data_IF_647146352792
#
_entry.id   IF_647146352792
#
_cell.length_a   1.000
_cell.length_b   1.000
_cell.length_c   1.000
_cell.angle_alpha   90.00
_cell.angle_beta   90.00
_cell.angle_gamma   90.00
#
_symmetry.space_group_name_H-M   'P 1'
#
loop_
_entity.id
_entity.type
_entity.pdbx_description
1 polymer ?
#
# COMPACT_ATOMS: atom_id res chain seq x y z
N UNK A 1 33.39 4.54 25.81
CA UNK A 1 32.85 5.56 26.59
C UNK A 1 31.93 5.76 25.61
N UNK A 2 30.72 4.84 25.68
CA UNK A 2 29.24 5.40 24.98
C UNK A 2 29.26 6.10 24.76
N UNK A 3 29.03 7.41 23.64
CA UNK A 3 28.24 8.85 23.30
C UNK A 3 27.14 8.60 23.15
N UNK A 4 26.34 8.02 24.19
CA UNK A 4 24.63 7.56 23.64
C UNK A 4 23.97 8.85 24.86
N UNK A 5 24.54 10.10 25.08
CA UNK A 5 23.67 11.05 26.04
C UNK A 5 24.04 12.43 25.71
N UNK A 6 24.15 12.32 24.13
CA UNK A 6 24.10 13.66 23.61
C UNK A 6 22.55 14.42 23.79
N UNK A 7 21.93 14.47 24.38
CA UNK A 7 20.66 15.29 24.11
C UNK A 7 20.43 16.49 23.36
N UNK A 8 21.47 17.34 22.79
CA UNK A 8 21.63 18.24 21.73
C UNK A 8 22.20 17.76 20.49
N UNK A 9 21.26 17.83 19.64
CA UNK A 9 21.46 17.70 17.88
C UNK A 9 22.27 19.11 17.50
N UNK A 10 23.57 18.82 17.21
CA UNK A 10 24.19 20.07 16.61
C UNK A 10 25.06 19.69 15.47
N UNK A 11 25.03 20.22 14.74
CA UNK A 11 25.40 19.96 13.12
C UNK A 11 26.63 19.80 12.96
N UNK A 12 27.75 20.49 14.01
CA UNK A 12 28.99 20.49 13.89
C UNK A 12 29.34 18.88 14.45
N UNK A 13 28.96 18.29 15.35
CA UNK A 13 29.17 17.05 15.98
C UNK A 13 28.56 16.17 15.12
N UNK A 14 27.37 16.20 14.40
CA UNK A 14 27.13 15.11 13.34
C UNK A 14 28.03 15.41 12.29
N UNK A 15 28.39 16.18 11.91
CA UNK A 15 29.81 16.29 10.89
C UNK A 15 30.73 16.00 11.32
N UNK A 16 31.39 16.16 12.38
CA UNK A 16 32.26 15.97 13.39
C UNK A 16 32.73 14.16 13.33
N UNK A 17 31.02 13.74 13.13
CA UNK A 17 31.03 11.83 13.80
C UNK A 17 31.09 11.55 12.41
N UNK A 18 30.58 11.89 11.48
CA UNK A 18 30.40 11.41 9.95
C UNK A 18 31.89 11.37 9.44
N UNK A 19 32.58 12.70 9.76
CA UNK A 19 34.09 12.50 9.32
C UNK A 19 35.23 11.23 9.82
N UNK A 20 34.58 11.18 11.67
CA UNK A 20 35.38 10.49 12.23
C UNK A 20 35.04 8.80 11.10
N UNK A 21 33.76 8.76 10.94
CA UNK A 21 33.41 7.38 10.30
C UNK A 21 33.72 7.24 9.38
N UNK A 22 34.00 7.96 7.91
CA UNK A 22 34.51 8.23 7.02
C UNK A 22 36.16 7.80 7.04
N UNK A 23 36.92 8.21 7.61
CA UNK A 23 37.87 8.14 8.11
C UNK A 23 38.95 7.02 8.82
N UNK A 24 37.63 6.22 9.51
CA UNK A 24 37.80 5.33 10.92
C UNK A 24 37.43 3.51 9.91
N UNK A 25 36.15 3.90 9.23
CA UNK A 25 35.76 2.37 8.57
C UNK A 25 35.79 2.39 6.97
N UNK A 26 36.91 1.52 6.54
CA UNK A 26 37.55 1.49 4.86
C UNK A 26 35.97 0.43 4.99
N UNK A 27 35.21 0.14 5.66
CA UNK A 27 34.46 -1.15 4.87
C UNK A 27 32.67 -0.09 3.94
N UNK A 28 32.58 0.89 4.33
CA UNK A 28 32.31 2.32 3.49
C UNK A 28 32.25 1.93 2.02
N UNK A 29 30.87 1.13 1.79
CA UNK A 29 31.11 1.97 -0.14
C UNK A 29 30.43 3.04 -0.14
N UNK A 30 31.31 3.77 -1.46
CA UNK A 30 30.58 4.92 -1.57
C UNK A 30 29.04 5.35 -2.16
N UNK A 31 28.30 5.68 -1.89
CA UNK A 31 27.14 5.95 -2.44
C UNK A 31 27.33 6.26 -4.34
N UNK A 32 26.77 5.16 -4.81
CA UNK A 32 26.22 5.17 -6.15
C UNK A 32 25.27 5.92 -6.95
N UNK A 33 25.53 6.79 -7.27
CA UNK A 33 24.49 7.46 -7.79
C UNK A 33 23.61 6.66 -8.75
N UNK A 34 22.33 6.17 -8.49
CA UNK A 34 20.96 5.28 -8.93
C UNK A 34 20.63 6.13 -10.24
N UNK A 35 21.08 5.40 -11.01
CA UNK A 35 20.67 6.27 -12.75
C UNK A 35 19.56 6.89 -12.43
N UNK A 36 19.45 7.86 -13.41
CA UNK A 36 17.83 8.92 -13.34
C UNK A 36 17.00 8.61 -13.52
N UNK A 37 16.73 7.17 -14.13
CA UNK A 37 15.73 6.14 -14.06
C UNK A 37 15.28 6.14 -13.14
N UNK A 38 16.33 5.68 -12.05
CA UNK A 38 15.48 4.59 -11.06
C UNK A 38 15.09 5.72 -9.62
N UNK A 39 15.87 7.00 -9.76
CA UNK A 39 15.36 8.03 -8.87
C UNK A 39 14.06 8.37 -9.19
N UNK A 40 13.88 8.45 -10.08
CA UNK A 40 12.41 8.81 -11.12
C UNK A 40 11.69 7.88 -10.59
N UNK A 41 11.66 6.64 -10.86
CA UNK A 41 10.74 5.69 -10.42
C UNK A 41 10.35 5.87 -9.30
N UNK A 42 11.32 5.80 -8.16
CA UNK A 42 11.88 6.20 -7.19
C UNK A 42 10.56 6.92 -6.65
N UNK A 43 10.51 8.38 -6.92
CA UNK A 43 10.03 9.30 -6.73
C UNK A 43 8.60 9.25 -6.73
N UNK A 44 7.81 8.54 -8.28
CA UNK A 44 6.39 8.34 -8.66
C UNK A 44 6.34 7.49 -8.01
N UNK A 45 6.94 6.09 -6.97
CA UNK A 45 5.89 4.92 -6.75
C UNK A 45 5.96 5.54 -5.13
N UNK A 46 6.51 6.19 -4.65
CA UNK A 46 6.44 6.89 -2.69
C UNK A 46 5.02 7.78 -3.25
N UNK A 47 5.11 8.79 -4.26
CA UNK A 47 4.06 9.61 -4.88
C UNK A 47 2.69 8.95 -4.59
N UNK A 48 3.19 7.84 -5.89
CA UNK A 48 1.59 6.77 -5.64
C UNK A 48 0.91 6.38 -4.37
N UNK A 49 1.97 5.98 -3.40
CA UNK A 49 1.64 5.31 -2.49
C UNK A 49 1.35 6.43 -1.21
N UNK A 50 1.86 7.61 -1.14
CA UNK A 50 0.93 8.68 -0.61
C UNK A 50 -0.45 8.85 -1.52
N UNK A 51 -0.40 9.27 -2.49
CA UNK A 51 -1.85 8.96 -2.74
C UNK A 51 -3.04 8.07 -2.82
N UNK A 52 -2.54 6.83 -2.99
CA UNK A 52 -3.27 5.23 -2.23
C UNK A 52 -3.52 5.89 -0.67
N UNK A 53 -2.53 5.95 -0.31
CA UNK A 53 -3.16 6.43 1.60
C UNK A 53 -3.68 7.46 1.34
N UNK A 54 -3.93 8.62 0.95
CA UNK A 54 -5.00 9.49 1.34
C UNK A 54 -5.75 9.08 0.80
N UNK A 55 -6.31 8.58 -0.51
CA UNK A 55 -7.57 7.60 -0.86
C UNK A 55 -8.42 6.97 -0.13
N UNK A 56 -7.11 6.31 0.48
CA UNK A 56 -7.93 5.16 1.61
C UNK A 56 -8.81 5.85 2.75
N UNK A 57 -8.01 7.30 3.26
CA UNK A 57 -8.74 7.97 4.25
C UNK A 57 -9.56 8.82 3.86
N UNK A 58 -9.64 8.98 2.89
CA UNK A 58 -11.06 10.06 2.36
C UNK A 58 -11.91 9.03 2.21
N UNK A 59 -11.59 7.72 1.70
CA UNK A 59 -13.11 6.86 1.73
C UNK A 59 -13.40 6.38 3.23
N UNK A 60 -12.74 6.12 4.06
CA UNK A 60 -12.96 6.30 5.50
C UNK A 60 -13.67 7.37 5.97
N UNK A 61 -13.39 8.42 5.44
CA UNK A 61 -14.41 9.90 5.56
C UNK A 61 -15.73 9.83 4.99
N UNK A 62 -15.87 8.89 3.83
CA UNK A 62 -17.20 8.71 3.05
C UNK A 62 -18.17 7.82 4.25
N UNK A 63 -17.23 6.90 4.41
CA UNK A 63 -18.23 5.58 5.26
C UNK A 63 -18.62 6.67 6.07
N UNK A 64 -17.61 7.16 6.85
CA UNK A 64 -18.32 8.05 8.43
C UNK A 64 -19.38 8.93 8.00
N UNK A 65 -19.06 9.78 6.57
CA UNK A 65 -19.90 10.38 6.33
C UNK A 65 -21.65 9.68 6.22
N UNK A 66 -21.63 8.42 5.52
CA UNK A 66 -22.75 7.99 4.90
C UNK A 66 -23.40 7.19 6.22
N UNK A 67 -22.82 6.98 7.18
CA UNK A 67 -23.30 6.09 8.42
C UNK A 67 -24.04 7.70 9.08
N UNK A 68 -23.91 8.81 8.88
CA UNK A 68 -24.72 10.02 9.48
C UNK A 68 -25.45 10.44 8.59
N UNK A 69 -25.68 10.28 7.49
CA UNK A 69 -26.38 10.78 6.56
C UNK A 69 -27.70 10.24 6.13
N UNK A 70 -26.85 8.73 5.84
CA UNK A 70 -28.00 7.68 5.51
C UNK A 70 -27.36 6.34 5.71
N UNK A 71 -27.31 5.93 7.31
CA UNK A 71 -27.03 4.89 7.53
C UNK A 71 -27.11 3.18 6.44
N UNK A 72 -28.59 2.94 6.35
CA UNK A 72 -29.16 2.55 5.48
C UNK A 72 -28.74 2.02 4.67
N UNK A 73 -27.95 2.48 3.99
CA UNK A 73 -27.32 2.65 2.46
C UNK A 73 -26.06 1.22 2.61
N UNK A 74 -25.31 1.27 3.52
CA UNK A 74 -24.43 0.67 3.34
C UNK A 74 -25.21 -0.95 3.90
N UNK A 75 -26.48 -0.88 3.92
CA UNK A 75 -27.08 -2.36 4.59
C UNK A 75 -27.67 -2.81 2.91
N UNK A 76 -27.53 -1.99 2.04
CA UNK A 76 -28.15 -2.35 0.94
C UNK A 76 -27.54 -2.62 -0.71
N UNK A 77 -26.12 -2.69 -0.17
CA UNK A 77 -25.05 -2.46 -1.19
C UNK A 77 -24.01 -3.22 -0.54
N UNK A 78 -23.13 -4.01 -1.16
CA UNK A 78 -21.90 -4.98 -0.60
C UNK A 78 -20.75 -3.88 -0.57
N UNK A 79 -20.66 -2.86 -0.91
CA UNK A 79 -19.76 -1.79 -1.05
C UNK A 79 -20.63 -0.04 -1.49
N UNK A 80 -20.55 0.82 -0.61
CA UNK A 80 -20.43 1.91 -1.31
C UNK A 80 -19.97 2.73 -1.68
N UNK A 81 -18.29 2.55 -2.01
CA UNK A 81 -17.39 2.98 -2.82
C UNK A 81 -16.92 2.95 -4.30
N UNK A 82 -18.44 2.37 -4.45
CA UNK A 82 -18.43 2.14 -5.82
C UNK A 82 -18.93 3.67 -7.17
N UNK A 83 -18.50 3.57 -8.04
CA UNK A 83 -19.22 4.86 -9.23
C UNK A 83 -20.55 5.13 -8.97
N UNK A 84 -21.64 4.22 -9.01
CA UNK A 84 -22.98 4.13 -8.77
C UNK A 84 -23.26 5.37 -7.60
N UNK A 85 -22.63 4.52 -6.48
CA UNK A 85 -23.24 5.15 -5.26
C UNK A 85 -22.75 6.55 -5.12
N UNK A 86 -21.24 6.46 -5.44
CA UNK A 86 -21.32 8.04 -5.79
C UNK A 86 -21.46 8.66 -6.39
N UNK A 87 -22.18 8.47 -7.52
CA UNK A 87 -22.95 9.30 -8.47
C UNK A 87 -23.87 9.99 -7.79
N UNK A 88 -24.71 8.80 -7.00
CA UNK A 88 -26.08 9.09 -6.48
C UNK A 88 -25.41 10.18 -5.13
N UNK A 89 -24.28 9.87 -4.56
CA UNK A 89 -24.28 10.75 -3.19
C UNK A 89 -23.98 12.07 -3.58
N UNK A 90 -23.15 12.51 -5.04
CA UNK A 90 -22.70 13.58 -5.35
C UNK A 90 -24.02 14.27 -5.30
N UNK A 91 -25.19 14.13 -6.58
CA UNK A 91 -26.50 14.60 -6.51
C UNK A 91 -27.85 14.73 -4.99
N UNK A 92 -27.10 13.71 -5.00
CA UNK A 92 -28.51 13.39 -3.47
C UNK A 92 -27.57 13.01 -1.89
N UNK A 93 -27.05 13.95 -1.66
CA UNK A 93 -25.94 13.21 -0.35
C UNK A 93 -26.65 13.38 1.22
N UNK A 94 -27.54 12.27 1.21
CA UNK A 94 -28.19 11.97 2.23
C UNK A 94 -29.66 10.99 2.05
N UNK A 95 -30.23 10.68 2.78
CA UNK A 95 -31.67 9.88 2.66
C UNK A 95 -32.98 10.83 2.76
N UNK A 96 -32.51 11.95 3.06
CA UNK A 96 -33.80 13.19 2.99
C UNK A 96 -33.70 13.25 1.32
N UNK A 97 -32.80 13.73 0.94
CA UNK A 97 -32.90 14.00 -0.52
C UNK A 97 -32.81 13.10 -1.57
N UNK A 98 -32.84 11.66 -1.31
CA UNK A 98 -33.09 10.58 -1.75
C UNK A 98 -34.26 10.42 -1.62
N UNK A 99 -34.99 10.17 -0.66
CA UNK A 99 -36.53 10.28 -0.68
C UNK A 99 -37.60 11.11 -0.75
N UNK A 100 -36.97 12.24 -0.87
CA UNK A 100 -37.91 13.48 -2.24
C UNK A 100 -37.98 13.47 -3.43
N UNK A 101 -36.72 12.64 -3.60
CA UNK A 101 -36.48 12.12 -5.42
C UNK A 101 -37.76 11.68 -6.51
N UNK A 102 -37.54 12.40 -7.09
CA UNK A 102 -38.66 11.09 -8.56
C UNK A 102 -38.03 9.77 -8.82
N UNK A 103 -38.72 8.93 -8.83
CA UNK A 103 -38.35 7.50 -8.70
C UNK A 103 -37.49 7.63 -10.26
N UNK A 104 -37.67 7.91 -11.35
CA UNK A 104 -37.48 8.01 -12.71
C UNK A 104 -35.81 8.71 -12.47
N UNK A 105 -35.72 9.76 -11.51
CA UNK A 105 -34.18 10.43 -11.97
C UNK A 105 -33.42 9.97 -11.22
N UNK A 106 -33.70 8.85 -9.75
CA UNK A 106 -33.05 8.54 -8.95
C UNK A 106 -32.31 6.83 -10.16
N UNK A 107 -33.33 6.79 -10.42
CA UNK A 107 -33.14 5.32 -12.40
C UNK A 107 -32.11 5.95 -12.96
N UNK A 108 -32.26 7.04 -13.68
CA UNK A 108 -31.25 7.18 -14.56
C UNK A 108 -29.99 7.46 -14.15
N UNK A 109 -29.68 8.09 -12.74
CA UNK A 109 -28.72 8.69 -12.38
C UNK A 109 -27.94 7.28 -11.85
N UNK A 110 -28.08 6.35 -10.93
CA UNK A 110 -27.46 5.16 -10.90
C UNK A 110 -27.44 3.96 -11.60
N UNK A 111 -28.27 3.88 -12.66
CA UNK A 111 -28.56 3.48 -13.83
C UNK A 111 -27.06 3.59 -14.96
N UNK A 112 -27.16 5.25 -15.04
CA UNK A 112 -26.45 5.36 -15.78
C UNK A 112 -25.06 5.09 -15.38
N UNK A 113 -24.85 5.25 -14.10
CA UNK A 113 -23.01 5.46 -13.65
C UNK A 113 -23.02 3.78 -12.94
N UNK A 114 -23.82 3.00 -13.23
CA UNK A 114 -23.57 1.70 -13.10
C UNK A 114 -23.77 1.28 -14.55
N UNK A 115 -23.86 1.26 -15.40
CA UNK A 115 -23.49 0.64 -16.66
C UNK A 115 -24.98 0.04 -17.02
N UNK A 116 -26.28 0.35 -16.64
CA UNK A 116 -27.31 -0.50 -16.50
C UNK A 116 -27.33 -1.56 -15.05
N UNK A 117 -26.57 -1.93 -14.72
CA UNK A 117 -26.63 -3.15 -13.75
C UNK A 117 -27.29 -2.62 -12.61
N UNK A 118 -27.53 -1.32 -11.92
CA UNK A 118 -28.88 -0.92 -11.22
C UNK A 118 -29.70 -0.50 -12.04
N UNK A 119 -30.69 -0.98 -11.60
CA UNK A 119 -32.41 -0.90 -12.63
C UNK A 119 -32.65 -0.16 -11.55
N UNK A 120 -34.25 0.17 -11.98
CA UNK A 120 -35.49 0.62 -11.14
C UNK A 120 -35.73 -0.34 -10.08
N UNK A 121 -35.58 -1.28 -9.49
CA UNK A 121 -35.85 -2.13 -8.68
C UNK A 121 -34.83 -1.60 -7.23
N UNK A 122 -33.52 -1.04 -7.96
CA UNK A 122 -32.12 -1.08 -6.71
C UNK A 122 -32.82 0.62 -6.39
N UNK A 123 -33.42 1.47 -7.43
CA UNK A 123 -33.73 2.51 -7.34
C UNK A 123 -35.19 2.84 -5.83
N UNK A 124 -36.32 1.86 -6.11
CA UNK A 124 -36.93 2.15 -5.71
C UNK A 124 -36.54 1.08 -3.49
N UNK A 125 -35.59 0.32 -3.79
CA UNK A 125 -35.19 -0.26 -2.67
C UNK A 125 -34.81 1.21 -1.68
N UNK A 126 -33.60 2.02 -2.30
CA UNK A 126 -32.94 2.82 -1.90
C UNK A 126 -33.51 4.27 -1.57
N UNK A 127 -34.99 4.59 -2.51
CA UNK A 127 -35.99 5.33 -1.50
C UNK A 127 -36.79 4.78 -0.55
N UNK A 128 -37.03 3.74 -0.56
CA UNK A 128 -38.14 2.94 0.72
C UNK A 128 -37.48 3.43 1.75
N UNK A 129 -35.28 2.58 1.84
CA UNK A 129 -34.68 2.76 3.06
C UNK A 129 -34.60 3.93 2.95
N UNK A 130 -34.83 5.58 2.06
CA UNK A 130 -34.47 6.84 2.69
C UNK A 130 -35.87 7.19 3.33
N UNK A 131 -36.91 6.54 3.03
CA UNK A 131 -38.25 7.35 3.36
C UNK A 131 -38.10 7.10 5.14
N UNK A 132 -37.91 5.57 5.20
CA UNK A 132 -37.54 5.02 7.27
C UNK A 132 -36.48 5.44 7.52
N UNK A 133 -35.29 6.12 7.09
CA UNK A 133 -34.11 6.53 7.40
C UNK A 133 -33.69 7.22 8.97
N UNK A 134 -33.43 6.76 9.96
CA UNK A 134 -32.87 7.47 10.76
C UNK A 134 -31.34 8.94 10.32
N UNK A 135 -30.97 8.88 9.24
CA UNK A 135 -30.19 9.26 9.30
C UNK A 135 -30.23 10.92 9.28
N UNK A 136 -29.31 11.53 9.63
CA UNK A 136 -29.77 13.44 10.14
C UNK A 136 -29.39 13.79 8.37
N UNK A 137 -30.35 15.27 8.93
CA UNK A 137 -29.93 16.06 7.57
C UNK A 137 -29.56 17.18 7.95
N UNK A 138 -28.15 17.30 7.44
CA UNK A 138 -27.24 18.04 8.23
C UNK A 138 -26.82 18.62 6.83
N UNK A 139 -26.66 20.12 6.68
CA UNK A 139 -26.53 20.66 5.37
C UNK A 139 -24.76 20.56 5.40
N UNK A 140 -24.35 20.81 6.15
CA UNK A 140 -22.88 20.98 5.75
C UNK A 140 -21.87 19.52 6.05
N UNK A 141 -22.59 18.77 6.30
CA UNK A 141 -22.24 17.42 6.29
C UNK A 141 -22.48 16.70 4.82
N UNK A 142 -23.84 16.87 4.23
CA UNK A 142 -24.24 16.96 2.66
C UNK A 142 -23.03 17.51 1.68
N UNK A 143 -22.55 18.68 2.10
CA UNK A 143 -21.70 19.58 1.47
C UNK A 143 -19.87 19.24 1.78
N UNK A 144 -19.32 18.24 2.84
CA UNK A 144 -18.73 17.72 3.28
C UNK A 144 -18.41 16.43 2.30
N UNK A 145 -19.61 15.86 2.40
CA UNK A 145 -19.47 14.12 1.44
C UNK A 145 -19.25 14.63 0.46
N UNK A 146 -19.96 15.43 -0.35
CA UNK A 146 -19.93 15.90 -2.01
C UNK A 146 -18.57 16.00 -2.29
N UNK A 147 -18.20 17.09 -1.86
CA UNK A 147 -16.27 17.80 -1.79
C UNK A 147 -15.60 16.28 -1.17
N UNK A 148 -15.43 15.67 -0.50
CA UNK A 148 -14.85 13.73 -0.41
C UNK A 148 -15.28 13.41 -1.27
N UNK A 149 -16.13 13.38 -1.87
CA UNK A 149 -16.28 12.56 -3.26
C UNK A 149 -15.46 12.82 -4.07
N UNK A 150 -15.47 14.03 -4.56
CA UNK A 150 -14.98 14.74 -5.31
C UNK A 150 -13.28 14.71 -5.22
N UNK A 151 -13.39 15.25 -4.41
CA UNK A 151 -11.62 14.39 -3.75
C UNK A 151 -10.82 13.01 -4.31
N UNK A 152 -11.90 12.15 -3.41
CA UNK A 152 -11.74 10.57 -4.30
C UNK A 152 -11.01 10.74 -5.29
N UNK A 153 -12.05 10.98 -6.67
CA UNK A 153 -12.59 10.95 -8.08
C UNK A 153 -11.05 11.51 -8.49
N UNK A 154 -10.56 12.60 -7.87
CA UNK A 154 -9.50 13.47 -8.48
C UNK A 154 -8.26 12.88 -8.33
N UNK A 155 -8.12 12.39 -6.57
CA UNK A 155 -6.88 11.34 -6.27
C UNK A 155 -7.07 9.73 -7.09
N UNK A 156 -8.21 9.50 -7.61
CA UNK A 156 -7.92 8.23 -8.69
C UNK A 156 -7.52 8.78 -10.05
N UNK A 157 -7.85 9.64 -10.52
CA UNK A 157 -6.88 10.13 -11.84
C UNK A 157 -5.54 10.50 -11.98
N UNK A 158 -5.45 11.20 -10.64
CA UNK A 158 -3.73 11.04 -10.27
C UNK A 158 -2.94 9.93 -9.95
N UNK A 159 -3.54 9.01 -9.85
CA UNK A 159 -3.25 7.33 -9.44
C UNK A 159 -2.73 6.88 -10.76
N UNK A 160 -3.78 7.39 -11.25
CA UNK A 160 -3.93 6.43 -12.76
C UNK A 160 -3.02 7.70 -13.59
N UNK A 161 -2.77 8.35 -13.48
CA UNK A 161 -1.68 9.26 -14.68
C UNK A 161 -0.22 8.56 -14.07
N UNK A 162 0.23 8.43 -12.61
CA UNK A 162 1.34 8.33 -11.74
C UNK A 162 1.42 6.78 -12.62
N UNK A 163 0.64 5.90 -12.43
CA UNK A 163 0.77 4.38 -12.86
C UNK A 163 0.90 4.39 -14.37
N UNK A 164 0.69 5.20 -15.01
CA UNK A 164 1.05 4.78 -16.65
C UNK A 164 2.14 5.65 -16.52
N UNK A 165 2.86 6.48 -15.99
CA UNK A 165 4.28 6.71 -16.07
C UNK A 165 5.18 5.93 -15.49
N UNK A 166 5.25 4.93 -14.16
CA UNK A 166 5.94 4.25 -13.52
C UNK A 166 5.63 3.11 -14.81
N UNK A 167 4.40 3.02 -15.44
CA UNK A 167 4.33 1.77 -16.69
C UNK A 167 5.65 2.09 -18.03
N UNK A 168 5.71 3.36 -17.96
CA UNK A 168 6.65 3.84 -18.84
C UNK A 168 7.93 3.53 -19.38
N UNK A 169 8.60 3.92 -17.56
CA UNK A 169 9.63 3.08 -16.87
C UNK A 169 9.91 1.79 -17.04
N UNK A 170 9.00 1.08 -16.61
CA UNK A 170 9.21 -0.54 -16.74
C UNK A 170 9.18 -1.00 -17.73
N UNK A 171 8.71 -0.37 -18.75
CA UNK A 171 8.86 -0.80 -20.16
C UNK A 171 10.26 -0.80 -20.49
N UNK A 172 11.11 0.52 -20.24
CA UNK A 172 12.43 1.06 -20.68
C UNK A 172 13.68 0.01 -19.65
N UNK A 173 13.06 -0.37 -18.34
CA UNK A 173 13.68 -1.43 -17.26
C UNK A 173 13.85 -2.75 -17.77
N UNK A 174 15.14 -3.39 -17.64
CA UNK A 174 15.53 -5.15 -17.80
C UNK A 174 15.54 -5.50 -16.82
N UNK A 175 13.98 -6.14 -16.40
CA UNK A 175 13.70 -6.73 -14.56
C UNK A 175 13.41 -8.04 -15.02
N UNK A 176 13.71 -8.58 -13.88
CA UNK A 176 13.32 -9.95 -14.08
C UNK A 176 12.63 -10.25 -12.73
N UNK A 177 11.97 -9.19 -12.24
CA UNK A 177 11.53 -9.28 -10.85
C UNK A 177 9.28 -9.68 -10.92
N UNK A 178 9.39 -9.04 -12.51
CA UNK A 178 7.97 -9.29 -12.89
C UNK A 178 7.63 -10.68 -13.09
N UNK A 179 8.24 -11.58 -13.39
CA UNK A 179 8.23 -12.84 -13.91
C UNK A 179 7.79 -13.68 -13.24
N UNK A 180 7.93 -12.74 -11.41
CA UNK A 180 7.44 -13.60 -10.29
C UNK A 180 5.81 -13.75 -10.35
N UNK A 181 5.07 -14.55 -10.14
CA UNK A 181 3.36 -15.12 -10.62
C UNK A 181 3.35 -13.99 -9.13
N UNK A 182 2.09 -13.04 -9.19
CA UNK A 182 1.76 -11.96 -8.31
C UNK A 182 2.15 -10.56 -7.55
N UNK A 183 3.90 -10.31 -8.64
CA UNK A 183 3.99 -9.31 -9.31
C UNK A 183 3.91 -8.45 -10.01
N UNK A 184 3.14 -7.75 -9.91
CA UNK A 184 2.70 -7.08 -11.28
C UNK A 184 3.45 -5.43 -11.09
N UNK A 185 3.39 -4.78 -12.31
CA UNK A 185 4.58 -4.00 -12.70
C UNK A 185 4.87 -3.08 -11.59
N UNK A 186 3.62 -2.36 -10.79
CA UNK A 186 3.14 -1.43 -10.41
C UNK A 186 4.20 -1.76 -8.76
N UNK A 187 3.98 -3.14 -8.29
CA UNK A 187 4.74 -3.51 -7.21
C UNK A 187 6.35 -3.59 -7.08
N UNK A 188 6.47 -4.49 -8.56
CA UNK A 188 7.89 -4.49 -9.03
C UNK A 188 8.60 -3.23 -9.05
N UNK A 189 8.23 -2.28 -10.06
CA UNK A 189 8.26 -1.29 -9.61
C UNK A 189 9.05 -0.48 -8.59
N UNK A 190 7.76 -0.47 -7.57
CA UNK A 190 8.20 -0.08 -6.41
C UNK A 190 9.26 -1.14 -5.39
N UNK A 191 9.59 -1.98 -5.74
CA UNK A 191 10.70 -3.11 -4.96
C UNK A 191 12.01 -2.63 -5.97
N UNK A 192 12.07 -2.33 -6.92
CA UNK A 192 13.69 -2.33 -7.85
C UNK A 192 13.54 -0.71 -7.35
N UNK A 193 12.61 0.23 -7.65
CA UNK A 193 13.05 1.88 -7.28
C UNK A 193 13.72 2.08 -5.74
N UNK A 194 13.39 1.31 -4.55
CA UNK A 194 13.83 1.13 -3.11
C UNK A 194 14.83 0.36 -2.84
N UNK A 195 14.84 -0.85 -3.49
CA UNK A 195 16.74 -1.64 -3.58
C UNK A 195 17.72 -1.03 -4.20
N UNK A 196 17.01 -0.25 -5.49
CA UNK A 196 18.43 0.35 -6.45
C UNK A 196 18.76 -0.89 -7.36
N UNK A 197 20.25 -1.01 -6.91
CA UNK A 197 20.75 -1.72 -7.55
C UNK A 197 20.95 -3.05 -6.62
N UNK A 198 20.76 -4.14 -7.00
CA UNK A 198 20.61 -5.65 -6.48
C UNK A 198 22.85 -5.76 -5.79
N UNK A 199 23.30 -5.77 -6.90
CA UNK A 199 24.52 -6.04 -6.92
C UNK A 199 25.22 -5.33 -5.33
N UNK A 200 24.94 -4.08 -4.82
CA UNK A 200 25.00 -3.29 -3.75
C UNK A 200 25.44 -3.80 -2.88
N UNK A 201 24.39 -5.06 -2.63
CA UNK A 201 24.32 -5.99 -1.31
C UNK A 201 24.85 -7.14 -1.22
N UNK A 202 25.69 -7.14 -0.36
CA UNK A 202 26.36 -8.80 -0.36
C UNK A 202 25.76 -9.93 -0.40
N UNK A 203 24.18 -9.76 0.23
CA UNK A 203 23.68 -10.74 0.84
C UNK A 203 22.09 -10.64 0.68
N UNK A 204 21.17 -11.85 0.22
CA UNK A 204 19.85 -11.40 0.64
C UNK A 204 19.38 -10.71 2.35
N UNK A 205 20.02 -11.16 2.78
CA UNK A 205 20.08 -10.58 4.37
C UNK A 205 20.27 -9.30 4.83
N UNK A 206 20.89 -8.75 3.73
CA UNK A 206 21.36 -7.17 3.74
C UNK A 206 20.11 -6.33 3.29
N UNK A 207 19.57 -6.83 2.03
CA UNK A 207 17.98 -6.58 1.66
C UNK A 207 17.11 -6.09 2.66
N UNK A 208 16.80 -7.32 3.88
CA UNK A 208 16.21 -7.85 4.55
C UNK A 208 16.33 -6.46 5.80
N UNK A 209 17.90 -6.67 6.10
CA UNK A 209 18.24 -5.42 7.31
C UNK A 209 18.00 -3.97 6.84
N UNK A 210 17.95 -3.72 5.31
CA UNK A 210 17.96 -2.50 4.58
C UNK A 210 16.19 -2.46 4.92
N UNK A 211 15.12 -2.98 4.44
CA UNK A 211 13.88 -3.12 4.63
C UNK A 211 13.53 -3.00 5.99
N UNK A 212 14.32 -3.41 6.68
CA UNK A 212 13.97 -3.72 8.64
C UNK A 212 13.49 -4.77 8.98
N UNK A 213 13.84 -5.80 7.90
CA UNK A 213 12.56 -7.11 8.44
C UNK A 213 13.61 -8.10 8.96
N UNK A 214 14.89 -7.50 9.76
CA UNK A 214 15.73 -8.62 10.19
C UNK A 214 14.80 -8.97 11.93
N UNK A 215 15.10 -9.74 12.28
CA UNK A 215 14.56 -10.06 13.98
C UNK A 215 15.64 -9.13 14.61
N UNK A 216 14.82 -8.34 16.05
CA UNK A 216 16.06 -7.63 16.74
C UNK A 216 16.22 -8.87 17.66
N UNK A 217 17.79 -8.99 17.69
CA UNK A 217 18.39 -9.29 18.61
C UNK A 217 19.27 -8.86 19.50
N UNK A 218 18.41 -8.90 20.94
CA UNK A 218 19.02 -8.17 22.13
C UNK A 218 19.58 -9.43 22.79
N UNK A 219 20.99 -9.09 22.88
CA UNK A 219 21.95 -10.11 23.78
C UNK A 219 22.83 -9.04 24.85
N UNK A 220 23.16 -9.46 26.03
CA UNK A 220 23.85 -9.08 26.59
C UNK A 220 24.30 -10.25 27.65
N UNK A 221 25.98 -10.20 28.05
CA UNK A 221 26.56 -11.06 28.57
C UNK A 221 25.74 -12.69 27.85
N UNK A 222 25.31 -13.55 29.38
CA UNK A 222 24.77 -14.41 28.85
C UNK A 222 23.63 -14.59 29.21
N UNK A 223 22.53 -13.14 28.93
CA UNK A 223 20.85 -13.13 28.33
C UNK A 223 20.99 -13.01 27.06
N UNK A 224 19.81 -14.00 26.83
CA UNK A 224 19.49 -13.97 25.22
C UNK A 224 17.80 -13.54 25.69
N UNK A 225 17.55 -12.84 24.93
CA UNK A 225 15.94 -12.28 24.90
C UNK A 225 15.21 -13.22 23.99
N UNK A 226 14.13 -13.87 24.41
CA UNK A 226 13.28 -14.83 23.61
C UNK A 226 12.30 -14.04 23.06
N UNK A 227 12.14 -12.71 22.99
CA UNK A 227 11.08 -12.32 22.74
C UNK A 227 11.57 -11.20 21.04
N UNK A 228 12.15 -11.93 19.82
CA UNK A 228 12.51 -11.25 18.87
C UNK A 228 11.18 -10.90 18.18
N UNK A 229 11.35 -9.47 18.05
CA UNK A 229 10.77 -8.69 17.40
C UNK A 229 11.19 -7.89 16.07
N UNK A 230 10.51 -7.43 15.07
CA UNK A 230 10.97 -7.11 13.46
C UNK A 230 11.60 -5.46 14.25
N UNK A 231 12.74 -5.37 13.43
CA UNK A 231 13.83 -4.27 14.14
C UNK A 231 12.78 -2.73 13.10
N UNK A 232 12.40 -3.07 12.19
CA UNK A 232 11.77 -1.43 11.64
C UNK A 232 12.22 -0.54 11.75
N UNK A 233 13.70 -0.62 11.57
CA UNK A 233 14.98 0.45 11.36
C UNK A 233 15.08 0.04 9.82
N UNK A 234 15.02 0.85 8.61
CA UNK A 234 15.51 1.01 7.28
C UNK A 234 14.21 1.17 6.60
N UNK A 235 13.95 1.19 5.65
CA UNK A 235 13.13 1.41 4.66
C UNK A 235 11.78 0.83 4.65
N UNK A 236 10.86 1.64 4.97
CA UNK A 236 9.40 1.63 5.67
C UNK A 236 8.44 1.21 4.08
N UNK A 237 9.41 1.50 2.82
CA UNK A 237 8.18 1.76 1.72
C UNK A 237 8.89 0.20 0.84
N UNK A 238 10.02 -0.17 0.97
CA UNK A 238 10.33 -1.63 0.54
C UNK A 238 9.74 -2.61 1.45
N UNK A 239 9.78 -2.22 2.76
CA UNK A 239 9.00 -3.28 3.74
C UNK A 239 7.21 -3.68 3.19
N UNK A 240 6.71 -2.40 2.71
CA UNK A 240 5.61 -2.21 3.03
C UNK A 240 5.35 -2.86 1.09
N UNK A 241 6.07 -2.74 0.51
CA UNK A 241 6.03 -3.46 -0.80
C UNK A 241 6.14 -5.03 -0.93
N UNK A 242 7.48 -5.47 -0.23
CA UNK A 242 7.77 -6.85 0.09
C UNK A 242 6.56 -7.30 1.27
N UNK A 243 6.12 -6.94 2.00
CA UNK A 243 4.90 -7.39 2.65
C UNK A 243 3.83 -7.71 2.22
N UNK A 244 3.75 -6.96 1.04
CA UNK A 244 2.19 -6.94 0.36
C UNK A 244 2.19 -7.92 -0.82
N UNK A 245 3.45 -7.79 -1.95
CA UNK A 245 3.69 -8.43 -2.84
C UNK A 245 3.74 -9.93 -2.10
N UNK A 246 4.85 -10.24 -1.15
CA UNK A 246 4.43 -11.45 -0.74
C UNK A 246 3.22 -12.48 -0.14
N UNK A 247 1.76 -10.99 0.14
CA UNK A 247 0.56 -11.93 0.47
C UNK A 247 -0.09 -12.43 -1.32
N UNK A 248 0.52 -11.44 -2.52
CA UNK A 248 -0.25 -11.86 -3.38
C UNK A 248 0.92 -13.27 -3.94
N UNK A 249 1.77 -13.27 -3.83
CA UNK A 249 2.97 -14.27 -4.38
C UNK A 249 2.69 -15.29 -3.55
N UNK A 250 1.96 -15.42 -2.72
CA UNK A 250 1.07 -16.94 -1.91
C UNK A 250 0.09 -17.45 -2.33
N UNK A 251 -0.54 -16.55 -2.76
CA UNK A 251 -1.92 -16.83 -3.61
C UNK A 251 -1.71 -17.17 -4.76
N UNK A 252 -0.71 -17.02 -5.86
CA UNK A 252 -0.63 -17.09 -7.33
C UNK A 252 0.80 -18.32 -7.68
N UNK A 253 1.79 -18.73 -6.48
CA UNK A 253 2.77 -19.51 -6.35
C UNK A 253 2.64 -20.77 -5.82
N UNK A 254 2.36 -21.84 -5.94
CA UNK A 254 2.04 -22.86 -4.94
C UNK A 254 3.34 -23.25 -4.16
N UNK A 255 4.72 -23.06 -4.27
CA UNK A 255 5.57 -23.62 -3.21
C UNK A 255 5.33 -22.44 -2.32
N UNK A 256 5.06 -21.24 -2.77
CA UNK A 256 4.71 -20.20 -1.42
C UNK A 256 3.66 -20.37 -0.96
N UNK A 257 2.31 -20.78 -1.44
CA UNK A 257 1.16 -21.44 -0.98
C UNK A 257 1.56 -22.03 0.22
N UNK A 258 2.00 -23.20 -0.28
CA UNK A 258 2.48 -24.54 0.21
C UNK A 258 3.52 -24.24 1.58
N UNK A 259 4.65 -23.02 1.87
CA UNK A 259 4.70 -22.80 2.51
C UNK A 259 4.13 -21.91 3.60
N UNK A 260 3.75 -20.94 3.44
CA UNK A 260 2.40 -20.36 4.15
C UNK A 260 1.62 -21.32 5.32
N UNK A 261 0.94 -21.91 4.46
CA UNK A 261 0.38 -23.23 4.63
C UNK A 261 1.07 -24.15 6.21
N UNK A 262 2.41 -24.37 5.59
CA UNK A 262 2.69 -24.99 6.79
C UNK A 262 3.17 -24.43 8.00
N UNK A 263 3.75 -22.82 7.71
CA UNK A 263 3.93 -21.62 9.00
C UNK A 263 2.65 -21.51 9.50
N UNK A 264 1.33 -21.56 9.51
CA UNK A 264 -0.17 -21.53 9.71
C UNK A 264 0.00 -22.78 10.98
N UNK A 265 0.78 -24.08 10.06
CA UNK A 265 0.23 -25.32 11.05
C UNK A 265 0.98 -25.04 12.07
N UNK A 266 2.38 -24.41 11.79
CA UNK A 266 3.31 -24.68 13.24
C UNK A 266 3.01 -23.22 14.42
N UNK A 267 1.59 -22.95 14.28
CA UNK A 267 0.38 -21.98 15.24
C UNK A 267 1.31 -20.70 14.61
N UNK A 268 2.20 -20.23 14.13
CA UNK A 268 2.26 -18.85 13.75
C UNK A 268 1.06 -17.68 13.38
N UNK A 269 0.82 -16.84 14.05
CA UNK A 269 0.00 -15.94 13.76
C UNK A 269 0.48 -15.47 12.26
N UNK A 270 -1.11 -15.36 11.16
CA UNK A 270 -0.69 -14.82 9.70
C UNK A 270 0.52 -13.67 9.42
N UNK A 271 0.32 -12.75 10.04
CA UNK A 271 1.47 -11.75 9.56
C UNK A 271 2.64 -12.00 9.95
N UNK A 272 3.11 -13.06 11.02
CA UNK A 272 4.35 -13.31 11.31
C UNK A 272 4.62 -14.45 9.89
N UNK A 273 3.88 -15.66 9.22
CA UNK A 273 4.06 -16.30 8.45
C UNK A 273 4.01 -15.96 7.05
N UNK A 274 3.23 -15.06 6.56
CA UNK A 274 3.62 -13.94 5.84
C UNK A 274 5.28 -13.22 5.82
N UNK A 275 5.89 -12.74 6.92
CA UNK A 275 7.21 -12.37 7.19
C UNK A 275 8.51 -13.05 6.94
N UNK A 276 7.93 -14.41 7.09
CA UNK A 276 8.81 -15.55 7.20
C UNK A 276 8.82 -15.92 5.65
N UNK A 277 7.85 -16.11 4.28
CA UNK A 277 7.15 -15.89 3.31
C UNK A 277 8.48 -15.04 2.53
N UNK A 278 7.80 -13.50 3.45
CA UNK A 278 8.69 -12.35 2.65
C UNK A 278 10.32 -12.59 2.90
N UNK A 279 11.12 -13.33 3.84
CA UNK A 279 12.49 -13.47 3.49
C UNK A 279 12.35 -14.66 2.57
N UNK A 280 11.73 -15.57 2.28
CA UNK A 280 12.28 -16.45 1.29
C UNK A 280 11.93 -15.35 -0.48
N UNK A 281 11.12 -15.23 -0.09
CA UNK A 281 10.79 -14.12 -1.45
C UNK A 281 11.59 -13.04 -2.08
N UNK A 282 12.73 -12.42 -0.82
CA UNK A 282 13.41 -11.53 -0.96
C UNK A 282 14.84 -12.62 -1.55
N UNK A 283 15.16 -13.79 -0.97
CA UNK A 283 16.44 -14.35 -1.63
C UNK A 283 16.66 -15.41 -3.38
N UNK A 284 14.99 -15.25 -3.02
CA UNK A 284 14.26 -15.79 -4.50
C UNK A 284 14.68 -14.78 -5.15
N UNK A 285 14.02 -13.29 -5.24
CA UNK A 285 14.19 -11.80 -5.92
C UNK A 285 16.00 -11.48 -6.07
N UNK A 286 16.65 -11.73 -5.05
CA UNK A 286 18.12 -11.57 -5.40
C UNK A 286 18.73 -12.39 -6.27
N UNK A 287 18.37 -13.88 -6.06
CA UNK A 287 18.67 -14.33 -6.87
C UNK A 287 18.66 -14.33 -8.98
N UNK A 288 17.44 -14.25 -8.71
CA UNK A 288 17.23 -14.02 -10.37
C UNK A 288 17.33 -13.06 -10.73
N UNK A 289 17.44 -11.83 -9.78
CA UNK A 289 17.97 -10.60 -10.58
C UNK A 289 19.62 -10.46 -10.22
N UNK A 290 20.04 -10.69 -9.71
CA UNK A 290 21.76 -11.07 -9.58
C UNK A 290 22.03 -11.68 -11.20
N UNK A 291 21.54 -12.92 -11.36
CA UNK A 291 21.47 -13.86 -12.09
C UNK A 291 21.42 -13.90 -13.62
N UNK A 292 19.90 -12.38 -13.72
CA UNK A 292 19.76 -12.05 -14.66
C UNK A 292 18.29 -13.58 -15.03
N UNK A 293 18.16 -14.29 -14.53
CA UNK A 293 16.93 -15.39 -15.17
C UNK A 293 15.54 -15.19 -14.36
N UNK A 294 14.62 -15.31 -15.41
CA UNK A 294 13.51 -15.43 -14.97
C UNK A 294 13.16 -16.51 -14.02
N UNK A 295 11.78 -16.06 -13.35
CA UNK A 295 11.15 -17.06 -12.84
C UNK A 295 10.87 -18.21 -13.29
N UNK A 296 11.47 -19.36 -12.95
CA UNK A 296 10.56 -21.29 -13.44
C UNK A 296 9.93 -21.75 -12.34
N UNK A 297 8.40 -21.85 -12.67
CA UNK A 297 7.64 -22.59 -11.81
C UNK A 297 8.55 -24.46 -11.33
N UNK A 298 9.19 -24.46 -10.32
CA UNK A 298 9.40 -25.56 -10.08
C UNK A 298 8.70 -26.91 -9.43
#
# INVERSE_FOLDING_TARGET
MCSSDLKTKIDWIDSRAIALMLLTDSSLKPYSVSSYHRENLKSLTRYRFSRVQKRSRQKSSISRLVTILFPELSQLVPCIHISSIYAMLEELPGASYVASTHLTRLTNIISKASRGRFGREMAIAFREAARTSIGAKIPAKSLELRHTIADVRAIESEIREVEAEIQKLMDEETTTITSVPGIGTQMGAFILAEIGDFSRFDSPDKILAFAGMSPSTYQSGKMISSYAHMEKRGSRYLRFALFNVTKYVCNYEPGFSAYLAKKRAEGKHYNVAISHAAKRLVRMLYAIETNGTLYEVA
#
